data_IF_214082532515
#
_entry.id   IF_214082532515
#
_cell.length_a   1.000
_cell.length_b   1.000
_cell.length_c   1.000
_cell.angle_alpha   90.00
_cell.angle_beta   90.00
_cell.angle_gamma   90.00
#
_symmetry.space_group_name_H-M   'P 1'
#
loop_
_entity.id
_entity.type
_entity.pdbx_description
1 polymer ?
#
# COMPACT_ATOMS: atom_id res chain seq x y z
N UNK A 1 13.76 43.84 19.99
CA UNK A 1 13.56 42.55 19.35
C UNK A 1 12.31 41.36 19.69
N UNK A 2 10.99 41.17 18.98
CA UNK A 2 10.02 40.65 18.98
C UNK A 2 10.54 39.70 18.24
N UNK A 3 10.26 38.21 18.74
CA UNK A 3 10.21 36.90 18.23
C UNK A 3 8.96 36.95 17.04
N UNK A 4 9.50 35.71 16.17
CA UNK A 4 8.46 35.87 14.73
C UNK A 4 7.16 35.11 15.45
N UNK A 5 6.33 35.59 15.11
CA UNK A 5 4.48 35.07 15.63
C UNK A 5 4.20 34.09 14.97
N UNK A 6 3.79 32.77 16.11
CA UNK A 6 4.19 31.33 15.42
C UNK A 6 2.78 30.97 14.91
N UNK A 7 2.67 30.86 13.61
CA UNK A 7 1.59 30.63 12.77
C UNK A 7 0.77 29.24 13.48
N UNK A 8 -0.15 29.25 14.47
CA UNK A 8 -1.03 28.51 14.91
C UNK A 8 -2.04 28.63 13.87
N UNK A 9 -2.48 27.73 13.31
CA UNK A 9 -3.73 27.19 12.36
C UNK A 9 -3.21 27.89 10.93
N UNK A 10 -2.24 27.04 10.28
CA UNK A 10 -2.48 26.75 8.70
C UNK A 10 -3.73 25.65 8.55
N UNK A 11 -4.48 26.21 8.46
CA UNK A 11 -4.91 25.11 7.83
C UNK A 11 -5.08 24.85 6.02
N UNK A 12 -4.35 23.80 6.00
CA UNK A 12 -4.07 23.03 4.58
C UNK A 12 -5.63 22.88 4.12
N UNK A 13 -5.90 23.13 2.74
CA UNK A 13 -7.20 22.21 1.97
C UNK A 13 -6.56 21.25 1.71
N UNK A 14 -5.53 21.01 1.72
CA UNK A 14 -4.89 19.25 1.45
C UNK A 14 -5.67 18.35 2.12
N UNK A 15 -6.32 18.29 3.52
CA UNK A 15 -6.43 17.65 4.37
C UNK A 15 -8.04 16.94 3.96
N UNK A 16 -8.85 18.28 3.41
CA UNK A 16 -10.38 17.16 2.84
C UNK A 16 -10.15 16.83 1.60
N UNK A 17 -8.61 16.63 0.89
CA UNK A 17 -8.55 15.97 -0.95
C UNK A 17 -8.30 14.71 -0.33
N UNK A 18 -7.71 14.23 0.74
CA UNK A 18 -7.35 12.73 1.14
C UNK A 18 -8.16 12.18 1.05
N UNK A 19 -9.25 11.87 1.92
CA UNK A 19 -11.19 11.29 2.18
C UNK A 19 -11.30 11.71 0.71
N UNK A 20 -11.47 12.44 0.30
CA UNK A 20 -11.59 12.57 -1.34
C UNK A 20 -11.27 11.03 -2.28
N UNK A 21 -9.90 11.75 -2.19
CA UNK A 21 -9.15 10.67 -3.12
C UNK A 21 -9.16 8.95 -2.92
N UNK A 22 -9.27 8.95 -1.47
CA UNK A 22 -9.15 7.70 -1.30
C UNK A 22 -10.88 6.81 -1.42
N UNK A 23 -11.89 7.68 -1.28
CA UNK A 23 -12.98 7.46 -1.60
C UNK A 23 -13.07 7.24 -3.05
N UNK A 24 -12.46 8.27 -4.33
CA UNK A 24 -12.48 8.09 -5.46
C UNK A 24 -11.54 6.91 -6.02
N UNK A 25 -11.10 6.49 -5.20
CA UNK A 25 -10.07 5.34 -5.70
C UNK A 25 -11.06 3.88 -5.17
N UNK A 26 -12.06 4.07 -4.53
CA UNK A 26 -12.83 2.75 -3.89
C UNK A 26 -14.05 2.77 -4.92
N UNK A 27 -14.51 4.29 -5.32
CA UNK A 27 -15.72 4.19 -5.89
C UNK A 27 -15.07 3.87 -7.63
N UNK A 28 -14.11 3.65 -7.99
CA UNK A 28 -13.48 3.55 -9.24
C UNK A 28 -13.18 2.15 -9.26
N UNK A 29 -12.60 1.84 -7.88
CA UNK A 29 -12.20 -0.07 -7.97
C UNK A 29 -13.67 -0.99 -7.95
N UNK A 30 -15.00 0.08 -7.33
CA UNK A 30 -15.81 -0.61 -7.19
C UNK A 30 -16.90 -0.74 -8.96
N UNK A 31 -16.27 0.31 -9.49
CA UNK A 31 -16.86 0.09 -10.68
C UNK A 31 -16.55 -0.80 -11.93
N UNK A 32 -15.01 -0.94 -11.45
CA UNK A 32 -14.62 -1.64 -13.15
C UNK A 32 -14.47 -3.07 -12.55
N UNK A 33 -14.24 -3.44 -11.15
CA UNK A 33 -14.76 -4.64 -10.56
C UNK A 33 -16.62 -5.51 -10.89
N UNK A 34 -17.26 -4.21 -11.17
CA UNK A 34 -18.70 -4.91 -11.79
C UNK A 34 -18.44 -4.87 -13.26
N UNK A 35 -17.95 -3.87 -13.78
CA UNK A 35 -17.52 -3.46 -15.57
C UNK A 35 -17.14 -4.74 -16.33
N UNK A 36 -16.36 -5.29 -15.66
CA UNK A 36 -15.02 -6.24 -15.59
C UNK A 36 -15.65 -7.52 -15.23
N UNK A 37 -16.75 -8.14 -14.12
CA UNK A 37 -16.98 -9.06 -13.93
C UNK A 37 -16.04 -9.53 -12.71
N UNK A 38 -14.25 -9.04 -12.00
CA UNK A 38 -13.73 -9.30 -11.81
C UNK A 38 -14.31 -10.60 -10.39
N UNK A 39 -13.74 -11.74 -10.31
CA UNK A 39 -13.76 -12.71 -8.87
C UNK A 39 -13.24 -11.71 -7.64
N UNK A 40 -13.95 -11.74 -6.77
CA UNK A 40 -14.05 -11.27 -4.90
C UNK A 40 -14.12 -12.33 -4.63
N UNK A 41 -13.39 -12.43 -3.74
CA UNK A 41 -13.03 -13.15 -2.49
C UNK A 41 -12.93 -12.31 -1.01
N UNK A 42 -13.79 -12.98 -0.23
CA UNK A 42 -14.04 -12.04 0.79
C UNK A 42 -12.56 -13.07 1.76
N UNK A 43 -12.47 -14.37 2.15
CA UNK A 43 -11.11 -14.81 2.64
C UNK A 43 -10.02 -14.31 1.68
N UNK A 44 -9.06 -14.07 2.14
CA UNK A 44 -8.04 -13.43 1.58
C UNK A 44 -7.02 -15.00 1.10
N UNK A 45 -6.68 -16.02 1.81
CA UNK A 45 -5.64 -16.84 1.33
C UNK A 45 -7.16 -17.90 0.31
N UNK A 46 -7.76 -17.76 0.25
CA UNK A 46 -8.77 -18.48 -1.30
C UNK A 46 -8.49 -17.38 -1.71
N UNK A 47 -8.10 -15.99 -1.52
CA UNK A 47 -8.12 -14.94 -3.11
C UNK A 47 -6.71 -15.44 -3.85
N UNK A 48 -5.55 -15.17 -2.67
CA UNK A 48 -4.44 -15.55 -2.96
C UNK A 48 -3.89 -16.78 -3.75
N UNK A 49 -4.95 -18.04 -3.45
CA UNK A 49 -4.54 -19.59 -3.88
C UNK A 49 -5.44 -19.41 -5.50
N UNK A 50 -6.44 -19.14 -5.39
CA UNK A 50 -7.72 -19.32 -6.21
C UNK A 50 -7.16 -18.20 -7.77
N UNK A 51 -6.58 -17.15 -7.56
CA UNK A 51 -6.69 -16.07 -8.46
C UNK A 51 -6.00 -16.50 -9.38
N UNK A 52 -4.57 -17.17 -8.93
CA UNK A 52 -3.82 -18.19 -9.80
C UNK A 52 -4.70 -18.79 -11.31
N UNK A 53 -5.84 -19.66 -11.16
CA UNK A 53 -6.39 -20.68 -11.81
C UNK A 53 -7.35 -19.89 -12.16
N UNK A 54 -7.62 -18.38 -12.31
CA UNK A 54 -8.95 -18.08 -13.31
C UNK A 54 -8.35 -17.88 -14.48
N UNK A 55 -8.95 -17.02 -15.79
CA UNK A 55 -8.04 -17.08 -17.36
C UNK A 55 -7.04 -15.64 -16.81
N UNK A 56 -7.82 -14.82 -16.84
CA UNK A 56 -6.36 -13.15 -16.84
C UNK A 56 -5.76 -13.46 -15.25
N UNK A 57 -6.11 -13.98 -14.56
CA UNK A 57 -5.47 -13.79 -13.26
C UNK A 57 -5.70 -12.90 -12.28
N UNK A 58 -6.77 -12.19 -12.52
CA UNK A 58 -6.95 -10.25 -11.97
C UNK A 58 -8.04 -11.07 -11.23
N UNK A 59 -7.86 -10.55 -9.66
CA UNK A 59 -8.74 -10.20 -8.82
C UNK A 59 -8.73 -9.42 -7.41
N UNK A 60 -10.09 -9.23 -7.01
CA UNK A 60 -10.25 -8.21 -5.44
C UNK A 60 -10.41 -9.34 -4.47
N UNK A 61 -9.42 -9.28 -3.51
CA UNK A 61 -9.89 -9.68 -2.09
C UNK A 61 -10.10 -8.40 -1.47
N UNK A 62 -11.41 -8.81 -0.34
CA UNK A 62 -12.45 -7.97 0.55
C UNK A 62 -12.42 -9.07 1.64
N UNK A 63 -10.90 -9.18 2.37
CA UNK A 63 -11.57 -9.18 4.06
C UNK A 63 -12.08 -8.90 4.48
N UNK A 64 -12.91 -9.23 5.44
CA UNK A 64 -13.73 -8.78 6.47
C UNK A 64 -13.02 -8.67 7.62
N UNK A 65 -12.00 -8.90 7.85
CA UNK A 65 -10.91 -9.03 8.87
C UNK A 65 -9.68 -8.43 8.89
N UNK A 66 -9.38 -8.44 10.26
CA UNK A 66 -7.85 -7.62 10.04
C UNK A 66 -6.73 -9.08 9.54
N UNK A 67 -6.00 -8.85 8.57
CA UNK A 67 -5.35 -9.86 8.22
C UNK A 67 -3.72 -9.71 8.25
N UNK A 68 -3.31 -10.68 8.23
CA UNK A 68 -2.00 -11.05 8.69
C UNK A 68 -1.15 -11.48 7.55
N UNK A 69 0.25 -10.86 6.64
CA UNK A 69 0.84 -11.89 5.99
C UNK A 69 1.82 -12.40 6.96
N UNK A 70 1.19 -13.62 7.77
CA UNK A 70 2.86 -14.10 8.79
C UNK A 70 3.76 -14.78 7.83
N UNK A 71 3.94 -15.56 6.59
CA UNK A 71 4.78 -15.80 6.34
C UNK A 71 5.23 -15.59 4.75
N UNK A 72 6.08 -15.33 4.35
CA UNK A 72 7.04 -15.54 2.82
C UNK A 72 5.73 -15.72 2.02
N UNK A 73 5.10 -14.74 1.26
CA UNK A 73 3.91 -15.27 0.47
C UNK A 73 4.31 -14.84 -1.13
N UNK A 74 4.01 -16.00 -1.95
CA UNK A 74 4.53 -15.51 -3.41
C UNK A 74 3.00 -15.55 -4.08
N UNK A 75 2.90 -14.35 -4.30
CA UNK A 75 1.97 -14.61 -5.43
C UNK A 75 1.89 -14.20 -6.79
N UNK A 76 0.70 -15.34 -7.56
CA UNK A 76 0.57 -15.37 -8.85
C UNK A 76 -0.33 -14.61 -9.70
N UNK A 77 -0.59 -13.30 -10.16
CA UNK A 77 -1.68 -12.36 -10.74
C UNK A 77 -1.53 -11.26 -10.03
N UNK A 78 -2.79 -10.25 -10.55
CA UNK A 78 -2.97 -9.02 -10.23
C UNK A 78 -4.18 -8.94 -9.55
N UNK A 79 -3.47 -8.42 -8.16
CA UNK A 79 -4.59 -8.39 -7.01
C UNK A 79 -4.62 -7.26 -6.41
N UNK A 80 -5.98 -6.55 -6.62
CA UNK A 80 -6.57 -5.56 -5.46
C UNK A 80 -7.27 -5.99 -4.30
N UNK A 81 -6.29 -5.48 -2.95
CA UNK A 81 -6.90 -5.94 -1.53
C UNK A 81 -7.68 -4.72 -1.32
N UNK A 82 -9.13 -4.84 -1.34
CA UNK A 82 -9.50 -3.53 -0.62
C UNK A 82 -10.83 -3.86 0.17
N UNK A 83 -10.26 -3.43 1.41
CA UNK A 83 -10.93 -3.46 2.61
C UNK A 83 -10.86 -2.61 3.41
N UNK A 84 -11.73 -2.55 4.54
CA UNK A 84 -11.83 -1.45 5.52
C UNK A 84 -10.77 -1.86 6.59
N UNK A 85 -10.49 -3.17 6.57
CA UNK A 85 -9.40 -3.58 8.04
C UNK A 85 -8.11 -3.51 7.89
N UNK A 86 -7.44 -3.43 8.96
CA UNK A 86 -5.84 -3.41 9.49
C UNK A 86 -4.93 -4.83 8.52
N UNK A 87 -4.27 -4.62 7.33
CA UNK A 87 -3.05 -4.98 7.20
C UNK A 87 -2.32 -4.98 7.59
N UNK A 88 -1.45 -6.25 8.70
CA UNK A 88 -0.28 -6.85 8.88
C UNK A 88 1.06 -7.46 7.77
N UNK A 89 1.93 -6.26 7.75
CA UNK A 89 2.86 -7.26 6.92
C UNK A 89 4.06 -7.59 7.27
N UNK A 90 4.00 -9.02 7.80
CA UNK A 90 5.55 -9.76 8.76
C UNK A 90 6.16 -10.61 7.80
N UNK A 91 5.62 -10.35 6.92
CA UNK A 91 7.12 -11.37 5.69
C UNK A 91 6.98 -10.79 4.11
N UNK A 92 7.94 -11.37 3.48
CA UNK A 92 8.16 -11.43 1.96
C UNK A 92 7.31 -10.89 1.72
N UNK A 93 6.28 -10.56 0.64
CA UNK A 93 5.74 -10.41 -0.56
C UNK A 93 6.36 -10.48 -1.93
N UNK A 94 6.38 -11.48 -2.61
CA UNK A 94 7.04 -11.33 -3.73
C UNK A 94 6.27 -12.41 -4.95
N UNK A 95 6.02 -11.42 -6.13
CA UNK A 95 5.38 -11.99 -7.37
C UNK A 95 6.59 -12.99 -7.96
N UNK A 96 5.41 -14.04 -8.33
CA UNK A 96 5.81 -15.36 -9.48
C UNK A 96 6.52 -15.23 -10.79
N UNK A 97 6.06 -13.94 -10.86
CA UNK A 97 6.35 -13.47 -12.27
C UNK A 97 5.91 -11.85 -12.65
N UNK A 98 6.89 -11.44 -13.75
CA UNK A 98 6.91 -10.13 -14.27
C UNK A 98 5.77 -8.87 -13.99
N UNK A 99 4.65 -10.00 -14.20
CA UNK A 99 3.21 -9.61 -14.74
C UNK A 99 2.41 -10.10 -13.60
N UNK A 100 2.54 -10.44 -12.50
CA UNK A 100 2.08 -10.52 -11.37
C UNK A 100 2.43 -8.69 -10.27
N UNK A 101 1.06 -9.07 -9.83
CA UNK A 101 1.51 -7.37 -8.77
C UNK A 101 0.50 -7.48 -7.89
N UNK A 102 0.93 -6.97 -6.70
CA UNK A 102 -0.24 -6.26 -5.65
C UNK A 102 -0.28 -5.47 -5.37
N UNK A 103 -1.91 -4.51 -5.43
CA UNK A 103 -2.43 -3.37 -4.90
C UNK A 103 -2.96 -3.07 -3.96
N UNK A 104 -2.65 -2.70 -2.48
CA UNK A 104 -3.31 -2.76 -1.56
C UNK A 104 -3.97 -1.62 -1.01
N UNK A 105 -5.49 -1.30 -1.42
CA UNK A 105 -6.41 -0.80 -1.04
C UNK A 105 -6.99 -0.65 0.10
N UNK A 106 -6.31 -0.09 1.60
CA UNK A 106 -7.31 -0.05 3.03
C UNK A 106 -7.79 1.28 3.53
N UNK A 107 -8.80 1.09 4.16
CA UNK A 107 -9.00 2.42 4.80
C UNK A 107 -8.61 2.26 6.63
N UNK A 108 -8.17 1.32 6.94
CA UNK A 108 -7.48 0.54 7.92
C UNK A 108 -5.88 0.93 8.02
N UNK A 109 -5.11 0.75 9.25
CA UNK A 109 -3.68 0.67 8.71
C UNK A 109 -3.12 -0.32 8.29
N UNK A 110 -2.35 0.08 7.83
CA UNK A 110 -1.08 -1.01 7.30
C UNK A 110 0.20 -1.16 8.00
N UNK A 111 0.64 -1.99 8.76
CA UNK A 111 2.11 -2.29 9.66
C UNK A 111 2.85 -3.32 9.24
N UNK A 112 4.02 -2.31 8.90
CA UNK A 112 5.11 -3.40 8.13
C UNK A 112 6.19 -3.54 9.27
N UNK A 113 6.52 -4.58 8.84
CA UNK A 113 7.84 -5.11 9.64
C UNK A 113 7.70 -6.57 10.98
N UNK A 114 8.42 -7.50 10.82
CA UNK A 114 8.74 -8.55 12.21
C UNK A 114 10.26 -8.58 12.36
N UNK A 115 10.80 -8.54 13.42
CA UNK A 115 12.05 -9.28 13.38
C UNK A 115 12.61 -10.23 12.59
N UNK A 116 13.32 -10.29 12.02
CA UNK A 116 14.29 -11.34 10.92
C UNK A 116 15.75 -11.33 11.58
N UNK A 117 16.24 -10.24 11.81
CA UNK A 117 17.45 -10.03 12.22
C UNK A 117 18.28 -10.64 13.47
N UNK A 118 18.89 -11.26 13.46
CA UNK A 118 19.63 -12.21 14.46
C UNK A 118 21.03 -10.95 15.10
N UNK A 119 21.77 -11.95 15.51
CA UNK A 119 23.02 -11.51 15.68
C UNK A 119 24.13 -11.38 14.95
N UNK A 120 23.96 -12.50 14.37
CA UNK A 120 25.27 -12.55 12.91
C UNK A 120 24.52 -12.42 11.46
N UNK A 121 23.05 -12.19 11.45
CA UNK A 121 22.67 -12.06 10.24
C UNK A 121 21.30 -11.01 10.29
N UNK A 122 21.90 -10.18 8.77
CA UNK A 122 21.14 -9.00 9.06
C UNK A 122 19.50 -9.30 8.04
N UNK A 123 18.03 -9.06 8.56
CA UNK A 123 17.33 -9.53 7.90
C UNK A 123 16.65 -7.83 7.27
N UNK A 124 15.55 -8.37 6.15
CA UNK A 124 14.97 -7.64 5.58
C UNK A 124 13.76 -8.17 5.06
N UNK A 125 13.06 -7.02 4.96
CA UNK A 125 11.61 -7.40 4.62
C UNK A 125 11.48 -6.50 2.98
N UNK A 126 11.01 -8.02 2.04
CA UNK A 126 11.34 -7.36 0.80
C UNK A 126 9.59 -7.55 0.59
N UNK A 127 8.66 -6.15 -0.10
CA UNK A 127 7.70 -6.03 0.11
C UNK A 127 7.08 -5.61 -1.28
N UNK A 128 6.53 -6.05 -2.51
CA UNK A 128 6.32 -6.09 -4.09
C UNK A 128 4.82 -5.37 -3.91
N UNK A 129 4.65 -4.38 -3.84
CA UNK A 129 3.07 -3.94 -3.81
C UNK A 129 3.56 -2.57 -3.97
N UNK A 130 2.23 -2.51 -4.27
CA UNK A 130 1.98 -0.56 -4.34
C UNK A 130 0.71 -0.48 -3.33
N UNK A 131 0.91 0.24 -2.10
CA UNK A 131 0.11 0.34 -0.73
C UNK A 131 -0.81 1.54 -0.57
N UNK A 132 -2.02 1.85 -0.83
CA UNK A 132 -2.69 2.95 -0.42
C UNK A 132 -3.37 2.76 0.87
N UNK A 133 -3.29 3.82 1.94
CA UNK A 133 -3.82 3.41 3.55
C UNK A 133 -4.58 4.74 3.66
N UNK A 134 -5.44 4.69 4.46
CA UNK A 134 -6.35 5.64 5.27
C UNK A 134 -6.02 6.08 6.39
N UNK A 135 -5.93 4.44 7.41
CA UNK A 135 -5.28 4.88 8.39
C UNK A 135 -3.72 4.93 8.60
N UNK A 136 -3.36 5.24 7.40
CA UNK A 136 -1.38 5.59 7.59
C UNK A 136 -1.00 4.11 7.45
N UNK A 137 0.61 4.24 7.26
CA UNK A 137 1.24 3.26 7.14
C UNK A 137 2.34 3.55 8.39
N UNK A 138 2.52 2.33 9.16
CA UNK A 138 3.40 2.24 10.09
C UNK A 138 4.48 1.09 9.48
N UNK A 139 5.89 1.87 9.67
CA UNK A 139 7.01 0.82 9.30
C UNK A 139 7.56 0.57 11.25
N UNK A 140 7.18 -1.01 11.49
CA UNK A 140 7.11 -1.33 13.12
C UNK A 140 9.02 -0.94 13.78
N UNK A 141 9.02 -0.61 14.88
CA UNK A 141 10.56 -0.63 15.50
C UNK A 141 9.89 -1.91 15.95
N UNK A 142 11.59 -2.38 15.68
CA UNK A 142 11.61 -3.64 15.83
C UNK A 142 12.65 -3.57 17.32
N UNK A 143 12.23 -3.26 18.35
CA UNK A 143 12.74 -3.33 19.69
C UNK A 143 13.12 -4.80 20.50
N UNK A 144 14.32 -5.67 19.92
CA UNK A 144 14.52 -6.54 20.88
C UNK A 144 15.57 -6.35 21.85
N UNK A 145 15.40 -7.01 22.96
CA UNK A 145 16.29 -6.91 24.16
C UNK A 145 18.00 -7.10 23.70
N UNK A 146 18.41 -7.49 22.82
CA UNK A 146 19.72 -7.61 22.45
C UNK A 146 19.96 -6.08 21.80
N UNK A 147 20.85 -5.44 22.78
CA UNK A 147 21.52 -4.58 21.88
C UNK A 147 22.68 -5.01 20.37
N UNK A 148 22.77 -5.84 20.52
CA UNK A 148 23.62 -6.50 19.27
C UNK A 148 22.70 -6.82 17.99
N UNK A 149 21.50 -7.15 18.44
CA UNK A 149 20.34 -7.45 17.49
C UNK A 149 20.23 -6.32 16.53
N UNK A 150 20.42 -6.19 14.90
CA UNK A 150 20.29 -5.30 14.47
C UNK A 150 18.45 -4.40 13.85
N UNK A 151 17.94 -3.49 13.45
CA UNK A 151 16.92 -3.78 13.08
C UNK A 151 16.92 -4.00 11.54
N UNK A 152 15.80 -4.23 11.38
CA UNK A 152 15.70 -4.97 9.65
C UNK A 152 15.57 -3.53 9.03
N UNK A 153 16.06 -3.59 7.58
CA UNK A 153 15.78 -2.97 6.69
C UNK A 153 14.34 -3.32 5.77
N UNK A 154 13.44 -2.35 5.61
CA UNK A 154 12.33 -2.66 4.93
C UNK A 154 12.59 -1.99 2.96
N UNK A 155 12.50 -3.19 2.18
CA UNK A 155 12.43 -2.55 0.67
C UNK A 155 11.21 -2.94 0.26
N UNK A 156 10.54 -1.75 -0.27
CA UNK A 156 9.53 -1.96 -0.86
C UNK A 156 9.52 -1.38 -2.35
N UNK A 157 9.25 -2.73 -3.18
CA UNK A 157 8.99 -1.77 -4.80
C UNK A 157 7.72 -2.09 -5.13
N UNK A 158 7.04 -0.92 -5.69
CA UNK A 158 5.98 -0.56 -5.95
C UNK A 158 6.07 1.07 -5.38
N UNK A 159 5.38 1.38 -4.20
CA UNK A 159 4.95 2.72 -4.10
C UNK A 159 4.06 2.51 -2.47
N UNK A 160 4.08 3.44 -1.57
CA UNK A 160 3.77 3.70 0.03
C UNK A 160 2.55 5.28 -0.01
N UNK A 161 1.25 5.25 -0.16
CA UNK A 161 1.18 6.63 -0.17
C UNK A 161 -0.31 6.33 1.23
N UNK A 162 0.38 6.89 2.38
CA UNK A 162 -0.32 7.11 3.21
C UNK A 162 -1.15 8.71 3.38
N UNK A 163 -3.02 8.58 3.64
CA UNK A 163 -3.53 9.33 3.92
C UNK A 163 -4.23 9.54 4.74
N UNK A 164 -3.36 9.10 6.14
CA UNK A 164 -4.29 9.60 7.11
C UNK A 164 -4.49 10.73 7.52
N UNK A 165 -5.65 11.23 8.02
CA UNK A 165 -6.18 12.76 8.76
C UNK A 165 -5.73 13.26 9.66
N UNK A 166 -5.18 12.34 10.74
CA UNK A 166 -4.46 12.35 12.03
C UNK A 166 -3.56 11.77 12.37
N UNK A 167 -2.32 12.58 12.79
CA UNK A 167 -0.53 12.45 12.52
C UNK A 167 -0.06 12.22 11.50
N UNK A 168 1.51 11.55 11.22
CA UNK A 168 2.04 11.29 9.75
C UNK A 168 0.77 10.21 9.31
N UNK A 169 1.06 10.33 8.02
CA UNK A 169 0.28 9.64 7.01
C UNK A 169 1.91 8.22 6.67
N UNK A 170 2.74 8.75 6.90
CA UNK A 170 4.05 7.71 7.08
C UNK A 170 4.63 7.72 8.43
N UNK A 171 4.71 6.37 9.17
CA UNK A 171 5.04 6.85 10.45
C UNK A 171 6.60 5.38 10.01
N UNK A 172 7.67 6.10 10.19
CA UNK A 172 8.57 5.07 10.52
C UNK A 172 9.16 5.08 11.36
N UNK A 173 9.62 3.79 12.41
CA UNK A 173 9.34 3.70 13.92
C UNK A 173 11.04 2.96 13.85
N UNK A 174 11.33 2.59 12.87
CA UNK A 174 12.80 1.85 12.41
C UNK A 174 14.01 2.91 13.20
N UNK A 175 14.95 2.68 13.50
CA UNK A 175 16.26 3.71 13.78
C UNK A 175 17.02 2.97 13.40
N UNK A 176 17.94 3.81 12.74
CA UNK A 176 19.34 3.43 12.02
C UNK A 176 20.08 3.09 13.55
N UNK A 177 20.80 1.96 13.56
CA UNK A 177 21.03 1.36 14.36
C UNK A 177 22.48 1.59 14.52
N UNK A 178 23.47 2.09 15.50
CA UNK A 178 25.04 2.04 15.30
C UNK A 178 25.92 1.75 14.41
N UNK A 179 25.42 0.32 14.14
CA UNK A 179 25.87 -0.79 13.05
C UNK A 179 25.26 -0.40 11.39
N UNK A 180 24.02 0.48 11.16
CA UNK A 180 23.52 0.09 10.32
C UNK A 180 23.74 1.42 9.00
N UNK A 181 24.87 2.08 9.57
CA UNK A 181 25.34 3.28 7.87
C UNK A 181 24.88 2.92 7.17
N UNK A 182 25.19 1.99 6.53
CA UNK A 182 25.23 1.53 5.07
C UNK A 182 23.86 0.97 4.65
N UNK A 183 22.66 0.87 5.65
CA UNK A 183 21.04 0.11 5.27
C UNK A 183 20.51 1.15 5.85
N UNK A 184 19.50 1.85 5.08
CA UNK A 184 18.51 2.59 5.46
C UNK A 184 17.17 1.90 6.04
N UNK A 185 16.90 2.52 7.03
CA UNK A 185 15.61 1.76 7.96
C UNK A 185 14.31 1.20 6.68
N UNK A 186 14.41 2.10 5.62
CA UNK A 186 13.25 2.18 4.38
C UNK A 186 13.89 2.49 3.27
N UNK A 187 13.65 2.09 1.80
CA UNK A 187 13.74 1.74 0.46
C UNK A 187 12.58 1.42 -0.20
N UNK A 188 12.07 2.64 -0.72
CA UNK A 188 11.35 2.58 -1.91
C UNK A 188 11.19 3.08 -3.09
N UNK A 189 11.50 1.78 -4.00
CA UNK A 189 11.67 1.78 -5.31
C UNK A 189 10.82 1.83 -6.19
N UNK A 190 10.48 2.58 -6.76
CA UNK A 190 9.20 3.01 -7.88
C UNK A 190 9.12 1.76 -9.29
N UNK A 191 8.35 1.12 -9.53
CA UNK A 191 8.08 -0.19 -10.35
C UNK A 191 7.07 0.61 -11.36
N UNK A 192 6.97 0.37 -12.75
CA UNK A 192 6.30 1.27 -13.54
C UNK A 192 5.03 -0.12 -13.99
N UNK A 193 5.35 -1.21 -13.69
CA UNK A 193 4.12 -2.29 -13.81
C UNK A 193 2.87 -1.88 -12.97
N UNK A 194 3.03 -1.20 -11.88
CA UNK A 194 1.86 -0.88 -10.77
C UNK A 194 0.94 0.22 -11.24
N UNK A 195 2.13 1.36 -11.87
CA UNK A 195 1.29 2.44 -13.05
C UNK A 195 0.07 1.09 -14.29
N UNK A 196 0.68 0.81 -14.79
CA UNK A 196 -0.24 -0.14 -15.71
C UNK A 196 -1.79 -0.93 -15.54
N UNK A 197 -1.05 -1.47 -14.02
CA UNK A 197 -2.26 -2.19 -13.18
C UNK A 197 -2.75 -1.83 -12.53
N UNK A 198 -2.76 -0.89 -12.10
CA UNK A 198 -3.79 0.51 -11.86
C UNK A 198 -4.84 1.11 -12.80
N UNK A 199 -4.43 0.69 -14.16
CA UNK A 199 -5.40 0.84 -15.19
C UNK A 199 -6.84 0.05 -14.99
N UNK A 200 -6.12 -1.20 -14.91
CA UNK A 200 -7.37 -2.05 -14.54
C UNK A 200 -8.18 -2.44 -13.89
N UNK A 201 -7.89 -1.61 -12.50
CA UNK A 201 -8.29 -0.97 -11.03
C UNK A 201 -9.51 -0.02 -10.84
N UNK A 202 -8.73 0.67 -11.32
CA UNK A 202 -9.56 2.53 -11.35
C UNK A 202 -9.35 2.98 -12.87
N UNK A 203 -8.75 2.50 -13.78
CA UNK A 203 -9.21 2.67 -15.09
C UNK A 203 -8.35 3.75 -15.18
N UNK A 204 -8.78 4.40 -16.51
CA UNK A 204 -8.01 5.43 -16.89
C UNK A 204 -9.00 6.73 -17.16
N UNK A 205 -8.08 8.22 -16.94
CA UNK A 205 -8.91 9.06 -16.71
C UNK A 205 -9.02 9.76 -18.55
N UNK A 206 -10.09 9.32 -19.13
CA UNK A 206 -10.15 9.75 -20.08
C UNK A 206 -10.93 11.08 -20.17
N UNK A 207 -9.87 12.56 -20.52
CA UNK A 207 -10.40 13.40 -20.14
C UNK A 207 -11.60 13.74 -21.93
N UNK A 208 -12.83 13.65 -21.09
CA UNK A 208 -13.72 13.97 -22.08
C UNK A 208 -14.22 15.09 -22.50
N UNK A 209 -13.88 15.61 -23.61
CA UNK A 209 -14.42 17.32 -23.98
C UNK A 209 -15.58 17.18 -24.65
N UNK A 210 -16.62 17.51 -23.75
CA UNK A 210 -18.19 17.70 -24.58
C UNK A 210 -17.56 19.14 -24.93
N UNK A 211 -18.44 19.38 -26.11
CA UNK A 211 -18.54 20.05 -27.22
C UNK A 211 -20.09 20.37 -27.70
N UNK A 212 -20.20 21.34 -26.18
CA UNK A 212 -21.65 21.68 -26.56
C UNK A 212 -21.64 22.47 -28.36
N UNK A 213 -22.48 22.19 -29.05
CA UNK A 213 -22.94 22.67 -30.41
C UNK A 213 -24.43 23.13 -30.20
N UNK A 214 -24.64 24.68 -30.16
CA UNK A 214 -25.74 25.42 -30.04
C UNK A 214 -26.06 25.59 -31.67
N UNK A 215 -26.85 25.42 -31.87
CA UNK A 215 -27.64 25.84 -33.08
C UNK A 215 -28.15 27.09 -33.19
N UNK A 216 -27.83 27.89 -33.78
CA UNK A 216 -28.84 29.65 -33.75
C UNK A 216 -29.65 29.06 -34.84
N UNK A 217 -30.83 29.68 -34.64
CA UNK A 217 -31.95 29.63 -35.24
C UNK A 217 -31.91 31.22 -36.09
#
# INVERSE_FOLDING_TARGET
DKNPISVTYIIDKNNQNKTAFYNLLVERANLYKKKFNYPVYTDMNLCLTQCASTIKKICVCQPTYDFTFSTDTTFNGKFLILTTKNINIQANLTPSSSDSALIILTSGKVNIGKVKSGVTSFGTDTINAFIISKGGIDILSEIDTDPGIQQDQVVVNGGLIGLSEAGNAINILRNLGLMNISKPTLIVNYEPRYAKISELFFGTDTRVYKQDVGFKM
#
